data_IF_366426306032
#
_entry.id   IF_366426306032
#
_cell.length_a   1.000
_cell.length_b   1.000
_cell.length_c   1.000
_cell.angle_alpha   90.00
_cell.angle_beta   90.00
_cell.angle_gamma   90.00
#
_symmetry.space_group_name_H-M   'P 1'
#
loop_
_entity.id
_entity.type
_entity.pdbx_description
1 polymer ?
#
# COMPACT_ATOMS: atom_id res chain seq x y z
N UNK A 1 39.31 -50.86 4.73
CA UNK A 1 39.00 -50.65 6.05
C UNK A 1 39.68 -49.12 5.45
N UNK A 2 38.79 -47.88 5.40
CA UNK A 2 38.83 -46.84 6.51
C UNK A 2 37.52 -45.40 5.47
N UNK A 3 36.70 -45.77 6.94
CA UNK A 3 36.28 -44.76 7.31
C UNK A 3 35.56 -43.63 6.59
N UNK A 4 33.68 -43.96 6.71
CA UNK A 4 32.46 -43.12 6.16
C UNK A 4 32.75 -42.11 7.39
N UNK A 5 31.88 -40.77 6.88
CA UNK A 5 31.78 -39.84 7.66
C UNK A 5 32.34 -38.33 7.38
N UNK A 6 31.74 -37.80 6.34
CA UNK A 6 31.42 -36.36 6.38
C UNK A 6 29.75 -35.98 5.46
N UNK A 7 28.97 -36.43 5.48
CA UNK A 7 27.85 -36.06 6.25
C UNK A 7 27.69 -34.39 6.01
N UNK A 8 26.90 -33.74 5.92
CA UNK A 8 25.72 -32.56 5.23
C UNK A 8 27.24 -31.77 5.39
N UNK A 9 27.99 -31.01 3.99
CA UNK A 9 28.48 -29.61 4.20
C UNK A 9 27.12 -29.41 3.34
N UNK A 10 25.99 -28.86 4.75
CA UNK A 10 25.25 -27.91 4.47
C UNK A 10 25.16 -26.99 3.07
N UNK A 11 23.80 -27.83 2.99
CA UNK A 11 22.53 -27.07 2.92
C UNK A 11 22.24 -26.11 2.54
N UNK A 12 22.97 -25.01 3.36
CA UNK A 12 23.13 -23.87 4.37
C UNK A 12 23.41 -22.69 3.48
N UNK A 13 23.67 -22.73 2.10
CA UNK A 13 24.08 -21.21 1.17
C UNK A 13 23.32 -20.76 0.71
N UNK A 14 21.90 -20.33 2.23
CA UNK A 14 21.39 -18.74 1.90
C UNK A 14 19.94 -19.08 1.19
N UNK A 15 18.98 -20.01 1.63
CA UNK A 15 17.86 -19.15 1.41
C UNK A 15 17.79 -18.28 2.08
N UNK A 16 18.62 -16.92 2.06
CA UNK A 16 18.28 -15.48 2.54
C UNK A 16 17.07 -15.31 1.69
N UNK A 17 15.84 -15.61 2.67
CA UNK A 17 15.16 -15.29 1.85
C UNK A 17 15.02 -13.57 1.93
N UNK A 18 14.64 -13.17 0.26
CA UNK A 18 14.17 -12.15 0.18
C UNK A 18 13.19 -11.34 0.99
N UNK A 19 13.39 -11.13 2.49
CA UNK A 19 13.16 -10.18 3.34
C UNK A 19 12.59 -9.45 2.37
N UNK A 20 11.87 -9.03 1.58
CA UNK A 20 11.64 -7.77 0.55
C UNK A 20 11.08 -6.58 2.32
N UNK A 21 12.40 -5.96 1.75
CA UNK A 21 12.09 -4.85 2.22
C UNK A 21 10.70 -3.54 1.91
N UNK A 22 10.45 -4.67 2.41
CA UNK A 22 8.72 -3.78 2.02
C UNK A 22 8.12 -3.12 3.57
N UNK A 23 8.05 -1.64 3.70
CA UNK A 23 7.81 -0.73 3.91
C UNK A 23 5.96 -1.26 4.35
N UNK A 24 5.71 -0.77 5.60
CA UNK A 24 4.30 -0.22 5.84
C UNK A 24 3.91 0.74 4.64
N UNK A 25 2.49 -0.02 3.81
CA UNK A 25 1.91 0.73 2.88
C UNK A 25 0.71 0.75 3.33
N UNK A 26 -0.47 1.86 3.44
CA UNK A 26 -1.92 1.91 3.33
C UNK A 26 -2.05 1.26 1.95
N UNK A 27 -2.81 0.08 1.92
CA UNK A 27 -3.32 0.15 0.53
C UNK A 27 -5.00 0.11 0.82
N UNK A 28 -5.79 0.95 -0.18
CA UNK A 28 -6.91 0.98 -0.20
C UNK A 28 -7.91 -0.61 0.33
N UNK A 29 -8.75 -0.73 0.81
CA UNK A 29 -8.63 -1.88 1.03
C UNK A 29 -10.15 -2.53 0.28
N UNK A 30 -10.73 -3.29 0.11
CA UNK A 30 -11.31 -3.78 -0.76
C UNK A 30 -12.48 -4.70 -0.19
N UNK A 31 -13.54 -4.35 -0.44
CA UNK A 31 -15.02 -4.55 0.65
C UNK A 31 -15.91 -5.39 -0.82
N UNK A 32 -16.89 -5.69 -0.34
CA UNK A 32 -17.71 -6.52 -1.04
C UNK A 32 -17.78 -5.60 -2.29
N UNK A 33 -18.71 -6.33 -3.38
CA UNK A 33 -19.13 -6.12 -4.99
C UNK A 33 -20.14 -4.89 -4.87
N UNK A 34 -20.05 -4.05 -5.85
CA UNK A 34 -20.76 -2.55 -5.76
C UNK A 34 -22.16 -3.15 -6.45
N UNK A 35 -22.20 -4.47 -6.57
CA UNK A 35 -23.60 -4.77 -6.70
C UNK A 35 -24.28 -4.83 -4.83
N UNK A 36 -23.96 -4.53 -4.14
CA UNK A 36 -24.66 -4.37 -2.84
C UNK A 36 -24.68 -2.84 -2.72
N UNK A 37 -26.01 -1.98 -2.53
CA UNK A 37 -25.90 -0.98 -2.66
C UNK A 37 -25.83 -0.37 -1.31
N UNK A 38 -24.54 -0.22 -1.02
CA UNK A 38 -24.22 0.83 0.12
C UNK A 38 -23.11 1.77 -0.35
N UNK A 39 -22.68 2.33 0.62
CA UNK A 39 -21.44 3.83 0.20
C UNK A 39 -20.21 3.32 1.32
N UNK A 40 -19.07 3.25 1.22
CA UNK A 40 -18.06 3.54 1.92
C UNK A 40 -17.61 4.72 2.71
N UNK A 41 -17.59 5.02 3.64
CA UNK A 41 -17.14 6.06 4.12
C UNK A 41 -15.72 6.40 3.95
N UNK A 42 -14.79 7.17 2.73
CA UNK A 42 -13.87 7.15 2.57
C UNK A 42 -13.51 8.47 3.21
N UNK A 43 -11.80 8.37 3.65
CA UNK A 43 -11.56 9.99 4.28
C UNK A 43 -11.32 11.07 2.72
N UNK A 44 -11.18 12.35 3.67
CA UNK A 44 -11.51 13.01 2.78
C UNK A 44 -10.90 13.41 1.24
N UNK A 45 -10.84 13.53 0.29
CA UNK A 45 -10.83 13.72 -1.46
C UNK A 45 -10.49 12.04 -1.58
N UNK A 46 -11.25 11.17 -1.04
CA UNK A 46 -11.68 9.82 -1.78
C UNK A 46 -13.25 9.82 -1.93
N UNK A 47 -13.52 8.47 -2.62
CA UNK A 47 -14.91 8.38 -2.83
C UNK A 47 -15.08 7.10 -3.10
N UNK A 48 -15.91 6.36 -2.98
CA UNK A 48 -16.33 5.27 -3.19
C UNK A 48 -15.96 4.74 -4.81
N UNK A 49 -15.27 3.99 -5.08
CA UNK A 49 -15.45 3.37 -6.26
C UNK A 49 -16.42 3.04 -7.50
N UNK A 50 -17.39 2.48 -6.53
CA UNK A 50 -18.48 2.16 -7.23
C UNK A 50 -19.40 3.43 -7.15
N UNK A 51 -19.38 4.07 -6.67
CA UNK A 51 -20.29 5.54 -6.94
C UNK A 51 -19.83 6.37 -8.41
N UNK A 52 -18.49 5.55 -9.09
CA UNK A 52 -18.01 6.42 -10.18
C UNK A 52 -17.88 5.58 -11.26
N UNK A 53 -17.97 4.18 -10.93
CA UNK A 53 -17.82 2.82 -11.55
C UNK A 53 -16.64 2.95 -12.34
N UNK A 54 -15.50 3.25 -11.41
CA UNK A 54 -14.10 2.88 -11.20
C UNK A 54 -13.30 1.72 -10.94
N UNK A 55 -14.54 1.35 -10.32
CA UNK A 55 -14.22 -0.06 -9.75
C UNK A 55 -15.51 -1.25 -9.84
N UNK A 56 -15.31 -3.08 -9.22
CA UNK A 56 -16.22 -3.58 -9.27
C UNK A 56 -16.46 -4.02 -7.76
N UNK A 57 -15.56 -3.27 -7.04
CA UNK A 57 -15.89 -3.46 -5.20
C UNK A 57 -15.74 -2.45 -4.57
N UNK A 58 -16.63 -2.10 -3.73
CA UNK A 58 -16.55 -0.89 -2.45
C UNK A 58 -14.97 -0.55 -2.42
N UNK A 59 -14.51 0.11 -2.44
CA UNK A 59 -12.92 0.89 -2.72
C UNK A 59 -12.75 2.20 -2.63
N UNK A 60 -12.10 2.98 -1.62
CA UNK A 60 -11.98 4.19 -1.44
C UNK A 60 -10.95 4.60 -2.84
N UNK A 61 -11.74 5.73 -3.65
CA UNK A 61 -10.57 5.96 -4.52
C UNK A 61 -10.47 7.18 -4.42
N UNK A 62 -9.62 7.70 -5.66
CA UNK A 62 -8.75 8.96 -5.48
C UNK A 62 -10.42 10.07 -6.16
N UNK A 63 -10.56 11.27 -5.68
CA UNK A 63 -12.02 11.85 -6.24
C UNK A 63 -11.57 12.30 -7.91
N UNK A 64 -10.39 12.89 -7.72
CA UNK A 64 -10.11 13.48 -8.98
C UNK A 64 -8.34 13.23 -8.54
N UNK A 65 -8.10 13.29 -10.04
CA UNK A 65 -6.74 13.06 -10.18
C UNK A 65 -6.59 14.65 -10.47
N UNK A 66 -5.56 14.96 -9.72
CA UNK A 66 -4.47 16.64 -9.86
C UNK A 66 -3.81 16.86 -10.99
N UNK A 67 -3.54 17.98 -11.42
CA UNK A 67 -2.44 18.08 -12.54
C UNK A 67 -1.34 17.39 -13.03
N UNK A 68 -0.53 17.24 -13.77
CA UNK A 68 0.77 16.98 -13.74
C UNK A 68 1.98 17.48 -12.87
N UNK A 69 2.49 16.11 -12.13
CA UNK A 69 3.68 16.77 -11.97
C UNK A 69 4.87 17.68 -12.16
N UNK A 70 4.66 18.25 -13.45
CA UNK A 70 5.37 19.46 -13.94
C UNK A 70 4.87 20.90 -13.23
N UNK A 71 3.99 20.76 -12.88
CA UNK A 71 3.01 21.98 -12.31
C UNK A 71 3.25 21.93 -10.87
N UNK A 72 3.96 23.16 -10.39
CA UNK A 72 4.68 22.95 -9.24
C UNK A 72 3.65 23.35 -7.77
N UNK A 73 2.73 22.74 -7.95
CA UNK A 73 1.53 23.13 -6.90
C UNK A 73 1.34 21.66 -6.07
N UNK A 74 1.15 22.51 -4.43
CA UNK A 74 1.32 21.78 -3.47
C UNK A 74 -0.44 21.26 -3.01
N UNK A 75 -0.72 20.03 -3.37
CA UNK A 75 -2.27 19.81 -2.20
C UNK A 75 -1.91 19.26 -1.01
N UNK A 76 -2.99 19.65 -0.32
CA UNK A 76 -2.64 19.81 0.88
C UNK A 76 -3.69 17.56 1.06
N UNK A 77 -2.74 16.99 1.77
CA UNK A 77 -3.40 15.48 1.83
C UNK A 77 -3.98 15.14 3.14
N UNK A 78 -4.53 14.80 3.34
CA UNK A 78 -5.12 13.83 4.59
C UNK A 78 -3.72 13.49 5.65
N UNK A 79 -4.22 13.18 6.43
CA UNK A 79 -2.92 12.58 7.21
C UNK A 79 -2.85 11.12 6.48
N UNK A 80 -1.68 10.80 7.36
CA UNK A 80 -1.21 9.56 6.26
C UNK A 80 -0.83 9.45 5.38
N UNK A 81 -1.30 10.31 4.33
CA UNK A 81 -1.41 10.35 3.13
C UNK A 81 -0.34 11.59 2.59
N UNK A 82 0.53 11.67 1.43
CA UNK A 82 1.45 12.95 0.89
C UNK A 82 1.24 12.61 -0.72
N UNK A 83 1.73 14.26 -0.86
CA UNK A 83 1.75 14.10 -2.91
C UNK A 83 2.55 13.06 -3.07
N UNK A 84 1.99 12.77 -4.18
CA UNK A 84 2.55 11.42 -4.34
C UNK A 84 4.23 12.14 -5.69
N UNK A 85 3.77 13.00 -6.11
CA UNK A 85 4.73 14.09 -6.93
C UNK A 85 5.96 14.44 -5.67
N UNK A 86 5.88 14.71 -4.85
CA UNK A 86 6.59 15.23 -3.85
C UNK A 86 7.67 13.77 -3.89
N UNK A 87 7.08 12.07 -3.68
CA UNK A 87 7.70 11.31 -3.37
C UNK A 87 8.08 10.15 -4.59
N UNK A 88 8.14 11.03 -5.58
CA UNK A 88 7.98 10.19 -7.10
C UNK A 88 7.39 9.67 -7.13
N UNK A 89 6.24 9.11 -6.42
CA UNK A 89 5.09 7.97 -6.94
C UNK A 89 3.75 7.81 -7.90
N UNK A 90 3.95 9.26 -8.16
CA UNK A 90 2.96 9.51 -9.19
C UNK A 90 3.51 10.63 -10.58
N UNK A 91 2.83 10.82 -11.13
CA UNK A 91 3.01 11.38 -12.75
C UNK A 91 1.88 12.76 -12.34
N UNK A 92 1.31 12.19 -11.62
CA UNK A 92 0.37 13.51 -11.38
C UNK A 92 0.04 13.86 -10.08
N UNK A 93 -0.65 15.13 -9.40
CA UNK A 93 -0.37 15.41 -8.27
C UNK A 93 -1.76 14.35 -7.88
N UNK A 94 -1.52 13.92 -6.94
CA UNK A 94 -2.26 12.72 -6.13
C UNK A 94 -2.04 12.42 -4.55
N UNK A 95 -2.72 12.53 -3.45
CA UNK A 95 -2.46 11.96 -2.55
C UNK A 95 -2.51 10.58 -2.13
N UNK A 96 -0.94 9.87 -1.92
CA UNK A 96 -0.48 8.35 -1.78
C UNK A 96 -0.15 8.70 -0.33
N UNK A 97 -0.90 6.90 0.09
CA UNK A 97 -0.20 6.49 1.35
C UNK A 97 1.23 6.88 1.76
N UNK A 98 1.63 7.70 2.69
CA UNK A 98 2.88 7.64 3.41
C UNK A 98 3.69 5.92 3.41
N UNK A 99 4.88 5.53 2.68
CA UNK A 99 5.41 4.41 3.47
C UNK A 99 5.99 4.70 4.78
N UNK A 100 5.43 3.82 5.31
CA UNK A 100 6.19 3.53 6.97
C UNK A 100 6.91 3.05 6.88
N UNK A 101 7.98 2.67 8.41
CA UNK A 101 9.00 2.42 8.44
C UNK A 101 8.83 0.53 7.87
N UNK A 102 9.64 -0.18 7.89
CA UNK A 102 10.19 -1.64 7.22
C UNK A 102 9.24 -2.81 8.09
N UNK A 103 8.31 -3.43 7.62
CA UNK A 103 7.44 -4.34 7.83
C UNK A 103 8.49 -5.87 9.07
N UNK A 104 9.64 -5.80 8.59
CA UNK A 104 10.27 -6.55 9.69
C UNK A 104 10.11 -5.75 10.72
N UNK A 105 10.27 -4.95 11.47
CA UNK A 105 9.84 -4.18 12.57
C UNK A 105 8.21 -4.40 12.89
N UNK A 106 8.21 -5.60 13.66
CA UNK A 106 7.08 -5.27 14.45
C UNK A 106 6.10 -4.09 15.43
N UNK A 107 5.92 -3.54 14.54
CA UNK A 107 5.28 -2.05 14.80
C UNK A 107 3.51 -2.29 14.52
N UNK A 108 2.27 -1.37 15.05
CA UNK A 108 1.23 -1.16 14.79
C UNK A 108 1.41 -0.35 13.67
N UNK A 109 1.36 -0.40 12.36
CA UNK A 109 0.89 0.71 11.32
C UNK A 109 -0.38 1.16 11.31
N UNK A 110 -1.57 2.35 11.42
CA UNK A 110 -2.82 2.38 11.61
C UNK A 110 -2.45 3.26 10.34
N UNK A 111 -3.50 2.47 9.17
CA UNK A 111 -4.13 3.33 8.15
C UNK A 111 -5.61 4.18 8.45
N UNK A 112 -5.87 4.79 7.33
CA UNK A 112 -6.87 5.95 7.54
C UNK A 112 -8.13 4.95 7.30
N UNK A 113 -8.65 5.23 7.44
CA UNK A 113 -10.75 4.05 6.96
C UNK A 113 -10.91 4.07 5.39
N UNK A 114 -11.09 3.04 5.28
CA UNK A 114 -11.25 2.31 4.03
C UNK A 114 -9.55 1.91 3.89
N UNK A 115 -8.59 1.65 4.31
CA UNK A 115 -7.32 1.50 3.94
C UNK A 115 -6.77 0.80 4.73
N UNK A 116 -5.84 -0.28 4.72
CA UNK A 116 -5.34 -1.47 4.88
C UNK A 116 -3.55 -1.25 5.06
N UNK A 117 -2.93 -2.27 6.08
CA UNK A 117 -1.62 -1.98 6.20
C UNK A 117 -1.26 -3.27 5.41
N UNK A 118 -0.51 -2.80 4.22
CA UNK A 118 0.20 -4.00 3.47
C UNK A 118 1.26 -5.14 3.96
N UNK A 119 1.55 -4.92 4.94
CA UNK A 119 2.35 -5.81 5.56
C UNK A 119 1.64 -6.90 6.17
N UNK A 120 -0.14 -6.64 7.04
CA UNK A 120 -1.18 -7.45 7.37
C UNK A 120 -1.47 -8.39 6.59
N UNK A 121 -1.30 -8.09 5.16
CA UNK A 121 -2.17 -8.94 3.94
C UNK A 121 -1.46 -10.44 3.78
#
# INVERSE_FOLDING_TARGET
>A
MKTIILLFIFTLLSATEVLAKQNHICKAREFTSCRFEYALICPNGYIDGCMTGETTKHQCVMKEEGPACEFEIAILCPEHFRDGCEIGATDTHQCVPVPGPSCAINTRWTCPSGFIDGCKL
#
